data_IF_021811345269
#
_entry.id   IF_021811345269
#
_cell.length_a   1.000
_cell.length_b   1.000
_cell.length_c   1.000
_cell.angle_alpha   90.00
_cell.angle_beta   90.00
_cell.angle_gamma   90.00
#
_symmetry.space_group_name_H-M   'P 1'
#
loop_
_entity.id
_entity.type
_entity.pdbx_description
1 polymer ?
#
# COMPACT_ATOMS: atom_id res chain seq x y z
N UNK A 1 -21.73 -34.85 -34.24
CA UNK A 1 -20.51 -33.71 -33.91
C UNK A 1 -20.95 -32.50 -33.39
N UNK A 2 -20.97 -32.14 -32.43
CA UNK A 2 -21.23 -31.20 -31.67
C UNK A 2 -19.85 -31.18 -30.83
N UNK A 3 -19.34 -29.68 -31.13
CA UNK A 3 -18.21 -28.64 -30.73
C UNK A 3 -18.33 -28.29 -29.52
N UNK A 4 -17.50 -28.31 -28.24
CA UNK A 4 -17.53 -27.69 -26.64
C UNK A 4 -16.97 -26.76 -27.35
N UNK A 5 -17.47 -25.15 -26.25
CA UNK A 5 -17.16 -24.14 -26.29
C UNK A 5 -14.85 -24.40 -25.62
N UNK A 6 -14.97 -22.80 -26.33
CA UNK A 6 -13.08 -22.57 -26.32
C UNK A 6 -12.82 -22.60 -24.52
N UNK A 7 -13.42 -23.06 -23.62
CA UNK A 7 -12.99 -22.44 -22.73
C UNK A 7 -12.39 -24.22 -21.48
N UNK A 8 -12.75 -24.92 -21.94
CA UNK A 8 -12.74 -26.48 -21.40
C UNK A 8 -11.74 -27.31 -22.04
N UNK A 9 -10.49 -26.66 -22.28
CA UNK A 9 -9.24 -27.33 -22.04
C UNK A 9 -8.09 -26.60 -21.36
N UNK A 10 -8.00 -26.41 -20.03
CA UNK A 10 -6.52 -25.98 -19.50
C UNK A 10 -7.18 -27.72 -18.01
N UNK A 11 -5.83 -28.60 -19.00
CA UNK A 11 -5.70 -29.55 -17.55
C UNK A 11 -4.98 -28.92 -16.97
N UNK A 12 -4.88 -29.39 -15.11
CA UNK A 12 -4.55 -29.03 -14.31
C UNK A 12 -2.81 -29.57 -13.92
N UNK A 13 -2.33 -28.58 -14.67
CA UNK A 13 -0.87 -28.79 -14.42
C UNK A 13 -0.58 -27.71 -13.11
N UNK A 14 -0.55 -28.75 -12.00
CA UNK A 14 -0.04 -28.06 -10.84
C UNK A 14 1.34 -27.42 -10.96
N UNK A 15 1.14 -25.90 -10.69
CA UNK A 15 2.38 -25.21 -10.45
C UNK A 15 3.41 -25.77 -9.46
N UNK A 16 4.72 -25.86 -9.95
CA UNK A 16 5.65 -26.66 -9.21
C UNK A 16 5.59 -26.01 -7.87
N UNK A 17 6.38 -26.26 -6.66
CA UNK A 17 6.44 -25.71 -5.93
C UNK A 17 7.68 -24.16 -5.78
N UNK A 18 7.32 -23.14 -5.37
CA UNK A 18 8.10 -22.12 -5.43
C UNK A 18 9.50 -22.62 -4.75
N UNK A 19 10.72 -22.65 -6.03
CA UNK A 19 12.14 -23.04 -5.28
C UNK A 19 12.48 -22.16 -4.52
N UNK A 20 13.17 -22.20 -3.32
CA UNK A 20 14.19 -21.13 -3.29
C UNK A 20 14.60 -20.12 -4.09
N UNK A 21 13.94 -18.94 -3.40
CA UNK A 21 14.30 -17.38 -4.47
C UNK A 21 15.16 -17.59 -4.34
N UNK A 22 16.55 -17.38 -5.22
CA UNK A 22 18.09 -17.07 -4.93
C UNK A 22 18.36 -15.81 -4.64
N UNK A 23 19.03 -15.49 -3.66
CA UNK A 23 19.21 -13.81 -3.57
C UNK A 23 19.10 -13.20 -4.68
N UNK A 24 18.96 -12.54 -4.99
CA UNK A 24 19.38 -11.39 -6.72
C UNK A 24 20.15 -10.53 -5.78
N UNK A 25 21.50 -10.87 -5.84
CA UNK A 25 22.82 -9.98 -5.86
C UNK A 25 22.18 -8.06 -6.42
N UNK A 26 22.17 -7.64 -5.82
CA UNK A 26 22.18 -6.11 -6.09
C UNK A 26 22.86 -6.06 -6.96
N UNK A 27 22.12 -5.82 -8.48
CA UNK A 27 22.94 -5.15 -9.72
C UNK A 27 23.31 -3.55 -9.25
N UNK A 28 24.15 -3.56 -8.44
CA UNK A 28 24.46 -1.46 -8.54
C UNK A 28 24.79 -1.19 -9.68
N UNK A 29 23.86 -0.13 -9.70
CA UNK A 29 23.59 0.67 -11.10
C UNK A 29 24.87 1.93 -11.16
N UNK A 30 25.41 1.89 -12.25
CA UNK A 30 26.51 2.18 -12.45
C UNK A 30 25.88 3.74 -12.54
N UNK A 31 24.56 4.72 -12.97
CA UNK A 31 24.62 5.79 -12.93
C UNK A 31 24.34 6.17 -11.55
N UNK A 32 23.89 5.32 -10.43
CA UNK A 32 23.74 5.45 -8.82
C UNK A 32 25.25 5.81 -8.46
N UNK A 33 26.54 5.08 -8.75
CA UNK A 33 27.60 5.30 -8.27
C UNK A 33 28.09 6.45 -9.23
N UNK A 34 27.87 6.57 -10.42
CA UNK A 34 28.28 8.21 -10.81
C UNK A 34 27.61 9.10 -10.32
N UNK A 35 26.27 9.34 -9.75
CA UNK A 35 25.57 10.13 -9.33
C UNK A 35 26.04 10.94 -7.53
N UNK A 36 26.35 9.39 -6.79
CA UNK A 36 27.00 9.47 -5.46
C UNK A 36 28.60 10.21 -5.59
N UNK A 37 29.43 10.04 -6.41
CA UNK A 37 30.43 10.03 -6.56
C UNK A 37 31.20 9.46 -5.30
N UNK A 38 32.01 10.26 -4.71
CA UNK A 38 32.96 9.38 -3.67
C UNK A 38 32.33 9.17 -2.58
N UNK A 39 31.22 9.85 -2.00
CA UNK A 39 30.19 9.08 -1.39
C UNK A 39 29.29 7.44 -1.47
N UNK A 40 29.75 6.99 -2.70
CA UNK A 40 28.96 6.30 -3.23
C UNK A 40 29.71 4.48 -2.27
N UNK A 41 30.95 4.73 -2.04
CA UNK A 41 31.50 3.34 -1.28
C UNK A 41 30.71 3.47 0.15
N UNK A 42 30.66 4.65 0.48
CA UNK A 42 30.28 4.58 2.20
C UNK A 42 28.89 4.60 2.28
N UNK A 43 28.13 4.57 1.41
CA UNK A 43 26.69 4.78 1.02
C UNK A 43 26.23 3.45 0.89
N UNK A 44 26.79 3.00 -0.19
CA UNK A 44 26.36 1.63 -1.19
C UNK A 44 26.48 0.18 0.12
N UNK A 45 27.95 0.31 0.38
CA UNK A 45 28.05 -0.79 0.81
C UNK A 45 28.67 -1.06 2.07
N UNK A 46 27.87 -0.04 2.79
CA UNK A 46 27.76 0.16 4.58
C UNK A 46 27.05 -1.16 4.78
N UNK A 47 27.43 -2.05 5.72
CA UNK A 47 27.22 -3.21 6.34
C UNK A 47 26.80 -2.50 7.80
N UNK A 48 25.29 -2.97 8.80
CA UNK A 48 25.62 -2.40 9.61
C UNK A 48 25.92 -4.15 10.86
N UNK A 49 27.07 -4.00 11.63
CA UNK A 49 27.72 -4.97 12.41
C UNK A 49 27.19 -5.01 13.91
N UNK A 50 26.23 -3.91 14.25
CA UNK A 50 26.09 -4.01 15.32
C UNK A 50 24.78 -4.79 16.14
N UNK A 51 23.81 -4.72 15.39
CA UNK A 51 22.49 -6.03 15.17
C UNK A 51 22.65 -6.34 13.90
N UNK A 52 22.47 -8.12 14.07
CA UNK A 52 22.46 -8.89 13.30
C UNK A 52 21.22 -9.06 12.44
N UNK A 53 21.14 -9.09 11.00
CA UNK A 53 19.70 -9.13 10.23
C UNK A 53 19.20 -10.09 10.85
N UNK A 54 19.35 -11.48 10.95
CA UNK A 54 19.12 -13.00 11.49
C UNK A 54 17.81 -12.55 13.34
N UNK A 55 18.68 -11.88 13.60
CA UNK A 55 17.53 -11.26 14.87
C UNK A 55 16.66 -10.60 14.52
N UNK A 56 16.40 -10.32 13.25
CA UNK A 56 15.00 -9.21 12.96
C UNK A 56 14.14 -9.90 11.75
N UNK A 57 12.50 -9.48 12.07
CA UNK A 57 11.83 -10.18 11.09
C UNK A 57 11.60 -9.16 10.38
N UNK A 58 12.43 -9.78 8.89
CA UNK A 58 13.12 -9.45 7.78
C UNK A 58 11.88 -9.36 6.53
N UNK A 59 11.48 -8.10 6.09
CA UNK A 59 10.19 -8.22 4.91
C UNK A 59 10.50 -9.30 3.87
N UNK A 60 9.60 -10.26 3.51
CA UNK A 60 9.55 -11.20 2.64
C UNK A 60 8.46 -11.44 1.86
N UNK A 61 8.54 -12.23 0.68
CA UNK A 61 7.01 -13.06 -0.21
C UNK A 61 6.57 -13.54 0.64
N UNK A 62 6.68 -14.01 1.89
CA UNK A 62 6.18 -14.74 2.87
C UNK A 62 6.07 -14.22 4.19
N UNK A 63 5.78 -12.79 4.10
CA UNK A 63 5.71 -12.03 5.38
C UNK A 63 4.66 -12.14 6.11
N UNK A 64 3.84 -12.35 5.38
CA UNK A 64 2.41 -12.68 5.85
C UNK A 64 2.03 -14.10 6.54
N UNK A 65 2.46 -15.48 6.10
CA UNK A 65 2.44 -16.54 6.82
C UNK A 65 3.65 -16.85 7.82
N UNK A 66 4.40 -16.27 7.45
CA UNK A 66 5.73 -16.34 8.51
C UNK A 66 5.67 -15.34 9.87
N UNK A 67 5.26 -14.47 9.76
CA UNK A 67 5.30 -13.41 10.67
C UNK A 67 4.01 -12.74 11.45
N UNK A 68 3.11 -13.14 10.74
CA UNK A 68 1.61 -12.75 11.28
C UNK A 68 0.50 -13.68 11.30
N UNK A 69 0.60 -14.32 10.30
CA UNK A 69 -0.47 -15.73 10.39
C UNK A 69 -0.34 -16.56 12.08
N UNK A 70 0.82 -16.59 12.81
CA UNK A 70 1.06 -17.05 13.99
C UNK A 70 0.41 -15.91 15.06
N UNK A 71 0.05 -14.77 14.36
CA UNK A 71 -0.46 -14.12 15.78
C UNK A 71 -2.26 -13.65 16.07
N UNK A 72 -2.23 -13.12 17.02
CA UNK A 72 -3.49 -13.00 17.51
C UNK A 72 -4.46 -12.52 16.24
N UNK A 73 -4.31 -11.79 15.02
CA UNK A 73 -5.06 -11.04 13.96
C UNK A 73 -6.11 -12.06 13.59
N UNK A 74 -6.94 -11.96 13.79
CA UNK A 74 -8.38 -12.91 12.72
C UNK A 74 -7.95 -13.00 11.44
N UNK A 75 -8.76 -13.79 10.52
CA UNK A 75 -8.69 -14.19 9.28
C UNK A 75 -8.60 -13.21 8.31
N UNK A 76 -9.92 -11.78 8.37
CA UNK A 76 -9.96 -11.10 7.91
C UNK A 76 -9.24 -9.98 7.95
N UNK A 77 -8.11 -9.92 9.03
CA UNK A 77 -6.71 -9.02 8.89
C UNK A 77 -5.92 -9.54 8.46
N UNK A 78 -5.64 -10.85 8.17
CA UNK A 78 -4.82 -11.67 7.30
C UNK A 78 -4.89 -11.55 6.02
N UNK A 79 -5.85 -11.60 5.83
CA UNK A 79 -6.56 -11.33 4.23
C UNK A 79 -6.16 -9.69 3.60
N UNK A 80 -6.58 -8.92 4.85
CA UNK A 80 -5.93 -7.44 4.17
C UNK A 80 -4.78 -7.07 4.09
N UNK A 81 -3.86 -7.65 5.48
CA UNK A 81 -2.77 -7.85 5.05
C UNK A 81 -1.67 -8.91 4.02
N UNK A 82 -2.55 -9.63 3.43
CA UNK A 82 -2.14 -10.11 1.87
C UNK A 82 -2.28 -9.05 1.14
N UNK A 83 -3.93 -8.71 1.04
CA UNK A 83 -4.27 -7.94 -0.44
C UNK A 83 -2.99 -6.47 -0.31
N UNK A 84 -2.96 -6.31 0.57
CA UNK A 84 -1.81 -5.08 0.90
C UNK A 84 0.30 -5.67 0.31
N UNK A 85 0.55 -6.44 0.62
CA UNK A 85 1.79 -6.82 0.47
C UNK A 85 1.85 -7.41 -1.31
N UNK A 86 0.52 -7.92 -1.80
CA UNK A 86 0.92 -8.45 -2.64
C UNK A 86 0.12 -7.66 -4.10
N UNK A 87 -0.37 -6.25 -3.74
CA UNK A 87 -0.62 -5.27 -4.90
C UNK A 87 0.31 -4.45 -5.01
N UNK A 88 0.09 -4.03 -6.02
CA UNK A 88 1.37 -2.97 -6.92
C UNK A 88 2.78 -3.28 -7.14
N UNK A 89 3.75 -2.25 -7.64
CA UNK A 89 4.87 -2.60 -7.48
C UNK A 89 5.75 -2.97 -6.80
N UNK A 90 5.50 -3.47 -5.89
CA UNK A 90 6.05 -3.69 -4.30
C UNK A 90 5.45 -5.05 -3.83
N UNK A 91 4.53 -5.86 -4.81
CA UNK A 91 3.78 -7.07 -4.33
C UNK A 91 5.11 -7.86 -4.35
N UNK A 92 4.64 -8.85 -3.24
CA UNK A 92 5.33 -10.15 -2.95
C UNK A 92 6.75 -9.76 -2.54
N UNK A 93 7.11 -8.15 -2.44
CA UNK A 93 9.06 -8.39 -1.35
C UNK A 93 9.18 -7.76 -0.09
N UNK A 94 7.63 -8.16 0.38
CA UNK A 94 6.99 -7.52 1.77
C UNK A 94 7.39 -6.21 2.28
N UNK A 95 7.55 -5.21 1.07
CA UNK A 95 7.76 -4.03 1.33
C UNK A 95 6.45 -3.04 0.97
N UNK A 96 5.82 -1.93 1.77
CA UNK A 96 4.59 -1.44 1.10
C UNK A 96 4.93 0.11 0.72
N UNK A 97 4.03 0.37 -0.15
CA UNK A 97 4.35 1.83 -0.52
C UNK A 97 3.13 2.44 -0.94
N UNK A 98 2.50 2.78 -0.46
CA UNK A 98 1.46 4.16 -0.14
C UNK A 98 1.11 5.02 -0.16
N UNK A 99 -0.12 5.33 -1.16
CA UNK A 99 0.32 7.02 -1.22
C UNK A 99 -0.79 7.96 -0.19
N UNK A 100 -0.62 8.64 0.57
CA UNK A 100 -1.07 8.90 1.94
C UNK A 100 -1.40 10.68 1.42
N UNK A 101 -2.53 10.67 0.98
CA UNK A 101 -3.25 12.37 0.81
C UNK A 101 -4.67 12.46 1.35
N UNK A 102 -4.28 13.29 2.62
CA UNK A 102 -5.28 13.65 3.71
C UNK A 102 -5.37 14.93 3.91
N UNK A 103 -4.20 15.65 3.29
CA UNK A 103 -4.47 17.08 3.42
C UNK A 103 -5.56 18.02 2.86
N UNK A 104 -6.24 17.86 1.85
CA UNK A 104 -7.54 18.34 1.00
C UNK A 104 -8.57 18.54 2.29
N UNK A 105 -8.81 17.89 3.69
CA UNK A 105 -9.14 18.52 4.46
C UNK A 105 -8.25 19.01 5.77
N UNK A 106 -7.36 18.99 5.91
CA UNK A 106 -6.30 19.62 7.07
C UNK A 106 -5.28 20.81 6.56
N UNK A 107 -5.90 21.03 5.24
CA UNK A 107 -5.33 22.45 5.13
C UNK A 107 -6.93 23.21 4.23
N UNK A 108 -7.98 22.66 3.92
CA UNK A 108 -8.98 23.07 2.76
C UNK A 108 -8.41 22.08 1.92
N UNK A 109 -8.83 22.29 0.96
CA UNK A 109 -8.61 21.70 -0.78
C UNK A 109 -8.23 23.11 -1.58
N UNK A 110 -8.71 24.42 -1.21
CA UNK A 110 -8.43 25.30 -1.73
C UNK A 110 -6.67 25.40 -1.67
N UNK A 111 -6.06 25.18 -0.44
CA UNK A 111 -4.53 25.39 -0.23
C UNK A 111 -3.76 23.97 -0.72
N UNK A 112 -4.38 22.90 -1.27
CA UNK A 112 -3.78 21.90 -0.97
C UNK A 112 -4.26 21.58 -2.79
N UNK A 113 -5.26 21.80 -3.19
CA UNK A 113 -5.58 21.58 -4.62
C UNK A 113 -5.26 22.94 -6.06
N UNK A 114 -5.23 23.56 -5.14
CA UNK A 114 -5.15 25.21 -6.20
C UNK A 114 -3.87 24.98 -6.85
N UNK A 115 -2.85 24.50 -6.65
CA UNK A 115 -1.70 24.64 -7.80
C UNK A 115 -2.29 23.08 -8.74
N UNK A 116 -2.99 22.32 -8.10
CA UNK A 116 -3.16 21.68 -9.26
C UNK A 116 -4.62 21.36 -9.00
N UNK A 117 -5.08 21.38 -10.04
CA UNK A 117 -6.70 21.65 -9.71
C UNK A 117 -7.84 20.19 -9.87
N UNK A 118 -7.01 19.05 -11.09
CA UNK A 118 -7.11 18.01 -11.19
C UNK A 118 -7.64 16.93 -9.95
N UNK A 119 -6.53 17.61 -8.90
CA UNK A 119 -7.07 16.74 -7.65
C UNK A 119 -8.33 17.52 -6.45
N UNK A 120 -8.79 18.25 -7.45
CA UNK A 120 -10.05 18.55 -6.61
C UNK A 120 -11.37 17.54 -6.68
N UNK A 121 -11.19 16.62 -8.13
CA UNK A 121 -12.06 15.14 -8.24
C UNK A 121 -11.07 14.22 -7.53
N UNK A 122 -11.72 13.55 -6.10
CA UNK A 122 -10.97 12.64 -5.25
C UNK A 122 -10.81 11.05 -6.17
N UNK A 123 -11.58 11.20 -7.56
CA UNK A 123 -11.08 10.35 -8.32
C UNK A 123 -9.72 10.12 -9.18
N UNK A 124 -8.75 11.36 -9.10
CA UNK A 124 -7.69 11.25 -9.27
C UNK A 124 -6.59 11.22 -8.66
N UNK A 125 -6.86 11.04 -7.41
CA UNK A 125 -5.77 10.90 -5.85
C UNK A 125 -5.57 9.10 -6.32
N UNK A 126 -6.84 8.42 -6.54
CA UNK A 126 -6.79 7.27 -6.14
C UNK A 126 -6.52 6.94 -7.50
N UNK A 127 -6.96 6.91 -8.76
CA UNK A 127 -5.94 6.97 -10.41
C UNK A 127 -4.48 7.42 -10.00
N UNK A 128 -3.96 8.11 -8.96
CA UNK A 128 -2.63 8.09 -9.13
C UNK A 128 -1.48 7.10 -8.25
N UNK A 129 -2.47 6.27 -7.06
CA UNK A 129 -1.98 6.04 -6.79
C UNK A 129 -1.73 4.35 -7.28
N UNK A 130 -2.71 4.00 -8.08
CA UNK A 130 -2.84 2.92 -8.80
C UNK A 130 -1.88 3.39 -10.28
N UNK A 131 -2.05 4.10 -10.97
CA UNK A 131 -0.97 4.07 -12.19
C UNK A 131 0.25 4.30 -11.59
N UNK A 132 0.58 5.03 -10.27
CA UNK A 132 1.85 4.70 -9.76
C UNK A 132 2.35 3.77 -9.66
N UNK A 133 1.24 2.08 -9.20
CA UNK A 133 1.74 1.32 -8.83
C UNK A 133 2.10 1.13 -7.04
N UNK A 134 0.96 1.85 -6.39
CA UNK A 134 0.99 1.91 -4.94
C UNK A 134 0.53 0.76 -4.85
N UNK A 135 1.01 0.16 -3.58
CA UNK A 135 0.21 -1.51 -2.85
C UNK A 135 -0.83 -0.97 -1.94
N UNK A 136 -1.54 0.75 -1.82
CA UNK A 136 -2.49 0.89 -1.18
C UNK A 136 -2.66 2.74 -1.09
N UNK A 137 -4.09 2.92 -1.38
CA UNK A 137 -3.87 4.78 -1.01
C UNK A 137 -4.42 5.01 0.27
N UNK A 138 -4.50 6.04 0.97
CA UNK A 138 -4.50 5.94 2.18
C UNK A 138 -5.16 7.64 2.29
N UNK A 139 -6.19 7.97 2.48
CA UNK A 139 -7.25 9.37 2.13
C UNK A 139 -8.42 8.97 3.20
N UNK A 140 -9.15 10.26 3.15
CA UNK A 140 -10.21 10.45 4.67
C UNK A 140 -11.46 9.53 3.88
N UNK A 141 -12.17 9.29 4.65
CA UNK A 141 -13.81 8.66 4.72
C UNK A 141 -14.32 9.16 3.21
N UNK A 142 -14.48 10.27 3.44
CA UNK A 142 -15.42 10.97 2.28
C UNK A 142 -14.86 10.98 0.90
N UNK A 143 -13.73 10.72 0.64
CA UNK A 143 -12.54 11.18 -0.48
C UNK A 143 -12.67 9.36 -1.01
N UNK A 144 -12.53 8.48 -0.49
CA UNK A 144 -12.00 7.10 -0.34
C UNK A 144 -13.84 6.27 -0.61
N UNK A 145 -14.52 6.92 0.19
CA UNK A 145 -16.17 6.63 0.22
C UNK A 145 -16.85 7.06 -1.23
N UNK A 146 -16.46 8.30 -1.93
CA UNK A 146 -17.41 8.79 -3.11
C UNK A 146 -16.67 7.85 -4.48
N UNK A 147 -15.34 6.98 -4.33
CA UNK A 147 -15.28 6.48 -5.20
C UNK A 147 -15.14 4.52 -4.64
N UNK A 148 -15.58 4.46 -3.74
CA UNK A 148 -15.42 2.71 -3.39
C UNK A 148 -15.70 2.08 -4.36
N UNK A 149 -17.25 2.11 -4.66
CA UNK A 149 -17.88 1.08 -5.39
C UNK A 149 -17.06 0.60 -6.97
N UNK A 150 -16.27 2.12 -7.33
CA UNK A 150 -14.94 1.80 -8.46
C UNK A 150 -13.62 1.11 -8.45
N UNK A 151 -12.79 1.55 -7.26
CA UNK A 151 -11.75 1.11 -7.00
C UNK A 151 -11.19 0.03 -5.59
N UNK A 152 -12.57 -0.17 -5.17
CA UNK A 152 -11.61 -0.87 -3.69
C UNK A 152 -11.56 -1.74 -3.70
N UNK A 153 -12.05 -2.81 -4.94
CA UNK A 153 -11.63 -4.30 -5.00
C UNK A 153 -10.11 -4.32 -6.35
N UNK A 154 -10.10 -3.03 -6.72
CA UNK A 154 -8.97 -2.80 -7.65
C UNK A 154 -6.99 -2.53 -6.81
N UNK A 155 -7.46 -1.52 -5.99
CA UNK A 155 -6.28 -1.17 -4.76
C UNK A 155 -7.00 -0.96 -3.21
N UNK A 156 -6.17 -1.83 -2.40
CA UNK A 156 -6.51 -1.44 -1.10
C UNK A 156 -6.78 0.20 -0.54
N UNK A 157 -7.65 0.10 -0.05
CA UNK A 157 -8.05 1.48 0.58
C UNK A 157 -7.30 1.49 2.46
N UNK A 158 -6.76 2.52 2.59
CA UNK A 158 -6.35 2.83 4.01
C UNK A 158 -7.22 3.99 4.50
N UNK A 159 -8.40 4.39 5.27
CA UNK A 159 -9.41 5.29 5.27
C UNK A 159 -8.90 5.82 6.84
N UNK A 160 -8.80 6.73 6.59
CA UNK A 160 -8.65 8.18 7.45
C UNK A 160 -9.75 8.35 8.22
N UNK A 161 -9.82 7.89 9.71
CA UNK A 161 -11.17 8.24 10.13
C UNK A 161 -11.27 9.26 11.33
N UNK A 162 -10.48 9.86 11.43
CA UNK A 162 -10.16 10.95 12.21
C UNK A 162 -9.65 12.29 11.88
N UNK A 163 -9.71 13.35 12.65
CA UNK A 163 -8.85 14.42 11.49
C UNK A 163 -9.08 15.38 13.16
N UNK A 164 -8.07 16.77 13.08
CA UNK A 164 -7.98 17.70 14.01
C UNK A 164 -9.07 18.63 13.24
N UNK A 165 -9.86 19.42 14.65
CA UNK A 165 -10.64 21.00 14.34
C UNK A 165 -10.18 21.77 13.99
N UNK A 166 -10.07 22.58 12.63
CA UNK A 166 -9.58 23.40 12.52
C UNK A 166 -10.39 25.31 12.55
N UNK A 167 -10.94 25.06 12.79
CA UNK A 167 -12.58 26.06 12.50
C UNK A 167 -12.68 26.79 13.78
N UNK A 168 -12.17 26.48 14.69
CA UNK A 168 -12.59 27.05 16.31
C UNK A 168 -11.15 27.64 16.37
N UNK A 169 -11.12 28.85 17.34
CA UNK A 169 -10.29 29.71 18.01
C UNK A 169 -10.49 30.05 19.64
N UNK A 170 -9.63 29.57 20.59
CA UNK A 170 -8.62 28.38 20.28
C UNK A 170 -8.69 27.48 19.87
N UNK A 171 -7.52 26.86 19.00
CA UNK A 171 -7.21 25.64 18.20
C UNK A 171 -7.59 24.41 19.32
N UNK A 172 -8.74 23.41 19.94
CA UNK A 172 -8.83 22.32 20.64
C UNK A 172 -8.35 21.01 19.47
N UNK A 173 -7.11 20.75 19.98
CA UNK A 173 -6.67 19.55 19.25
C UNK A 173 -8.01 18.30 19.33
N UNK A 174 -9.09 18.24 19.20
CA UNK A 174 -10.17 17.09 19.46
C UNK A 174 -10.09 16.27 18.29
N UNK A 175 -9.67 15.68 18.44
CA UNK A 175 -9.81 14.45 17.24
C UNK A 175 -11.16 13.48 16.95
N UNK A 176 -11.66 14.58 16.27
CA UNK A 176 -13.04 14.61 15.58
C UNK A 176 -13.04 13.22 14.67
N UNK A 177 -14.12 12.06 14.73
CA UNK A 177 -13.85 11.03 14.02
C UNK A 177 -15.33 11.30 12.88
N UNK A 178 -14.78 11.47 11.91
CA UNK A 178 -15.19 11.55 10.45
C UNK A 178 -15.84 10.17 9.74
N UNK A 179 -15.81 9.08 10.18
CA UNK A 179 -16.57 7.49 10.36
C UNK A 179 -16.21 6.58 11.31
N UNK A 180 -17.18 5.70 11.10
CA UNK A 180 -16.99 4.27 12.09
C UNK A 180 -16.30 3.40 11.31
N UNK A 181 -15.14 2.41 11.83
CA UNK A 181 -14.82 1.88 11.01
C UNK A 181 -15.46 0.45 10.50
N UNK A 182 -16.55 0.28 10.97
CA UNK A 182 -18.16 -0.76 10.35
C UNK A 182 -18.03 0.18 8.95
N UNK A 183 -18.04 1.45 8.94
CA UNK A 183 -18.53 2.04 7.65
C UNK A 183 -17.31 1.75 6.41
N UNK A 184 -15.62 1.74 7.19
CA UNK A 184 -14.63 1.56 6.54
C UNK A 184 -14.72 0.07 5.90
N UNK A 185 -15.06 -1.02 6.68
CA UNK A 185 -15.02 -2.08 6.38
C UNK A 185 -16.15 -2.45 5.40
N UNK A 186 -17.22 -1.88 5.34
CA UNK A 186 -18.52 -2.13 4.83
C UNK A 186 -17.98 -1.39 3.02
N UNK A 187 -17.12 -0.26 3.14
CA UNK A 187 -17.26 0.16 1.60
C UNK A 187 -15.52 -0.66 0.88
N UNK A 188 -15.26 -2.26 2.06
CA UNK A 188 -15.03 -2.51 1.45
C UNK A 188 -12.94 -1.95 1.57
N UNK A 189 -12.80 -1.80 2.54
CA UNK A 189 -11.45 -0.88 2.95
C UNK A 189 -10.33 -1.89 3.42
N UNK A 190 -9.24 -1.89 3.22
CA UNK A 190 -8.29 -3.07 3.92
C UNK A 190 -7.74 -2.52 5.09
N UNK A 191 -7.84 -1.73 5.36
CA UNK A 191 -7.34 -0.69 6.95
C UNK A 191 -7.79 0.57 7.02
N UNK A 192 -7.84 1.32 8.15
CA UNK A 192 -7.78 2.06 8.57
C UNK A 192 -7.56 2.60 9.55
#
# INVERSE_FOLDING_TARGET
MSSLPPWQTRTSTSAPPAGPVQPRGITVNKEIVDLLGDKAGSLLEHQCKTVSKDLLHLPGPDFVDRIWAASNRNNRVLVNLQRLFITGRLAGTGYLSILPVDQGIEHSGGASFAKKPIYFDSENIVKLAFEGGCNAVASTFGVLGSVARKYAHKIPFIVKINHNELLTYPNKFDQIMFGEVQQAADMGAAAV
#
